data_IF_396760152434
#
_entry.id   IF_396760152434
#
_cell.length_a   1.000
_cell.length_b   1.000
_cell.length_c   1.000
_cell.angle_alpha   90.00
_cell.angle_beta   90.00
_cell.angle_gamma   90.00
#
_symmetry.space_group_name_H-M   'P 1'
#
loop_
_entity.id
_entity.type
_entity.pdbx_description
1 polymer ?
#
# COMPACT_ATOMS: atom_id res chain seq x y z
N UNK A 1 27.77 -49.58 -20.45
CA UNK A 1 27.45 -49.41 -18.84
C UNK A 1 26.95 -47.39 -19.49
N UNK A 2 25.80 -47.42 -20.05
CA UNK A 2 25.59 -46.08 -19.66
C UNK A 2 25.37 -45.42 -18.23
N UNK A 3 26.43 -44.17 -18.38
CA UNK A 3 26.05 -43.71 -16.68
C UNK A 3 25.40 -43.14 -16.83
N UNK A 4 23.89 -43.54 -16.40
CA UNK A 4 22.77 -42.97 -15.48
C UNK A 4 23.40 -41.36 -14.71
N UNK A 5 23.17 -40.16 -15.52
CA UNK A 5 23.48 -38.87 -14.81
C UNK A 5 22.58 -38.74 -14.07
N UNK A 6 22.10 -38.78 -12.67
CA UNK A 6 21.10 -38.54 -11.77
C UNK A 6 21.45 -36.81 -11.77
N UNK A 7 20.36 -36.54 -12.34
CA UNK A 7 20.28 -34.98 -12.21
C UNK A 7 20.18 -34.60 -10.76
N UNK A 8 20.91 -34.32 -9.76
CA UNK A 8 20.04 -33.75 -8.55
C UNK A 8 19.46 -32.82 -8.65
N UNK A 9 18.11 -32.68 -8.54
CA UNK A 9 17.64 -31.73 -8.53
C UNK A 9 17.61 -30.49 -7.23
N UNK A 10 18.35 -29.42 -7.80
CA UNK A 10 19.03 -29.01 -6.76
C UNK A 10 17.67 -27.93 -6.37
N UNK A 11 17.40 -28.75 -4.63
CA UNK A 11 16.05 -27.79 -4.51
C UNK A 11 16.50 -26.22 -4.69
N UNK A 12 15.33 -25.25 -4.90
CA UNK A 12 15.85 -23.54 -5.11
C UNK A 12 15.98 -23.16 -3.79
N UNK A 13 16.95 -22.11 -4.25
CA UNK A 13 17.19 -21.84 -2.39
C UNK A 13 17.35 -20.07 -3.01
N UNK A 14 17.29 -18.91 -1.81
CA UNK A 14 17.54 -17.54 -2.47
C UNK A 14 18.58 -17.56 -3.05
N UNK A 15 19.67 -18.29 -2.69
CA UNK A 15 21.35 -18.23 -3.28
C UNK A 15 20.97 -18.58 -5.10
N UNK A 16 20.38 -19.95 -5.02
CA UNK A 16 19.93 -20.20 -6.29
C UNK A 16 19.32 -18.71 -7.02
N UNK A 17 18.38 -18.80 -6.24
CA UNK A 17 16.82 -17.56 -7.35
C UNK A 17 17.56 -15.88 -7.56
N UNK A 18 18.51 -15.93 -6.71
CA UNK A 18 19.51 -14.48 -6.82
C UNK A 18 20.33 -14.56 -8.21
N UNK A 19 20.95 -16.05 -8.50
CA UNK A 19 21.85 -15.86 -9.58
C UNK A 19 21.61 -16.54 -10.92
N UNK A 20 20.04 -17.19 -10.57
CA UNK A 20 19.33 -17.45 -11.86
C UNK A 20 17.28 -16.69 -11.09
N UNK A 21 17.60 -15.59 -11.90
CA UNK A 21 15.87 -15.31 -11.24
C UNK A 21 14.99 -15.95 -11.99
N UNK A 22 13.76 -16.05 -11.47
CA UNK A 22 12.17 -16.58 -12.44
C UNK A 22 11.99 -14.66 -13.14
N UNK A 23 11.36 -15.39 -13.89
CA UNK A 23 10.20 -14.07 -14.53
C UNK A 23 9.83 -13.76 -13.49
N UNK A 24 10.05 -11.92 -13.69
CA UNK A 24 9.56 -10.30 -13.28
C UNK A 24 7.68 -10.37 -13.36
N UNK A 25 7.05 -10.40 -12.00
CA UNK A 25 5.67 -10.45 -11.94
C UNK A 25 5.42 -8.78 -11.69
N UNK A 26 4.85 -8.43 -12.22
CA UNK A 26 4.38 -7.02 -12.10
C UNK A 26 5.24 -5.95 -11.99
N UNK A 27 6.36 -5.95 -12.26
CA UNK A 27 8.00 -5.28 -12.30
C UNK A 27 9.08 -5.65 -10.73
N UNK A 28 7.97 -6.90 -10.00
CA UNK A 28 8.57 -7.53 -8.66
C UNK A 28 9.83 -8.52 -9.47
N UNK A 29 10.63 -8.63 -9.56
CA UNK A 29 12.15 -9.52 -9.70
C UNK A 29 11.56 -11.39 -8.76
N UNK A 30 11.36 -12.49 -9.21
CA UNK A 30 11.55 -13.26 -8.96
C UNK A 30 12.84 -14.23 -8.62
N UNK A 31 13.56 -13.42 -7.30
CA UNK A 31 14.68 -13.59 -6.94
C UNK A 31 14.37 -14.80 -5.35
N UNK A 32 13.02 -14.59 -4.83
CA UNK A 32 13.08 -15.55 -3.38
C UNK A 32 12.71 -16.85 -3.94
N UNK A 33 13.34 -17.74 -3.16
CA UNK A 33 12.65 -19.65 -3.18
C UNK A 33 11.37 -19.49 -2.12
N UNK A 34 10.18 -20.33 -3.31
CA UNK A 34 9.10 -20.99 -2.74
C UNK A 34 9.58 -21.46 -1.17
N UNK A 35 7.95 -21.85 -0.50
CA UNK A 35 8.88 -22.41 0.75
C UNK A 35 8.52 -24.27 0.22
N UNK A 36 8.30 -24.39 -0.87
CA UNK A 36 7.75 -25.70 -1.34
C UNK A 36 9.44 -26.28 -2.07
N UNK A 37 10.79 -25.03 -1.57
CA UNK A 37 11.88 -25.03 -2.59
C UNK A 37 11.65 -25.65 -4.00
N UNK A 38 10.54 -25.53 -4.96
CA UNK A 38 10.85 -25.80 -6.16
C UNK A 38 10.54 -25.18 -7.16
N UNK A 39 10.84 -23.51 -6.66
CA UNK A 39 10.83 -22.50 -7.59
C UNK A 39 10.70 -21.18 -7.11
N UNK A 40 11.59 -20.09 -8.15
CA UNK A 40 11.58 -18.83 -7.49
C UNK A 40 10.62 -18.29 -7.79
N UNK A 41 10.31 -17.41 -7.11
CA UNK A 41 9.11 -16.21 -6.84
C UNK A 41 8.98 -15.00 -6.66
N UNK A 42 8.20 -14.23 -7.17
CA UNK A 42 8.13 -12.58 -7.41
C UNK A 42 7.51 -12.35 -6.32
N UNK A 43 8.11 -12.16 -5.11
CA UNK A 43 7.71 -11.75 -3.67
C UNK A 43 8.39 -10.55 -3.28
N UNK A 44 8.19 -9.37 -2.61
CA UNK A 44 8.85 -8.33 -2.03
C UNK A 44 9.88 -8.06 -0.94
N UNK A 45 9.45 -10.15 -0.49
CA UNK A 45 10.67 -10.33 0.46
C UNK A 45 10.46 -11.64 0.76
N UNK A 46 11.63 -12.57 1.43
CA UNK A 46 12.34 -13.37 1.14
C UNK A 46 10.95 -14.40 1.98
N UNK A 47 11.00 -16.33 1.09
CA UNK A 47 9.52 -16.40 2.12
C UNK A 47 9.91 -17.10 3.27
N UNK A 48 10.64 -16.61 4.27
CA UNK A 48 11.02 -17.06 5.76
C UNK A 48 11.52 -16.00 6.80
N UNK A 49 10.58 -14.82 6.16
CA UNK A 49 10.26 -13.90 6.82
C UNK A 49 9.35 -13.57 8.02
N UNK A 50 9.63 -12.68 9.20
CA UNK A 50 8.48 -13.05 10.21
C UNK A 50 7.58 -11.84 10.18
N UNK A 51 7.46 -10.87 9.18
CA UNK A 51 6.44 -9.83 9.29
C UNK A 51 6.84 -9.39 7.41
N UNK A 52 5.20 -8.27 7.88
CA UNK A 52 4.92 -7.51 6.46
C UNK A 52 5.09 -8.63 5.29
N UNK A 53 3.59 -9.50 5.84
CA UNK A 53 3.22 -10.23 5.10
C UNK A 53 2.03 -9.83 3.95
N UNK A 54 2.14 -9.79 3.13
CA UNK A 54 0.72 -9.59 1.97
C UNK A 54 0.23 -10.82 1.52
N UNK A 55 -1.12 -10.67 1.00
CA UNK A 55 -1.89 -11.98 0.59
C UNK A 55 -0.70 -12.45 -1.27
N UNK A 56 -0.06 -11.29 -1.67
CA UNK A 56 0.68 -11.73 -2.77
C UNK A 56 1.78 -12.26 -2.49
N UNK A 57 2.35 -12.14 -1.33
CA UNK A 57 3.28 -12.49 -1.17
C UNK A 57 3.03 -13.90 -0.59
N UNK A 58 2.26 -14.29 0.07
CA UNK A 58 1.60 -15.57 0.82
C UNK A 58 1.36 -16.51 -0.31
N UNK A 59 0.47 -15.97 -1.57
CA UNK A 59 0.27 -16.38 -2.55
C UNK A 59 1.94 -16.74 -3.19
N UNK A 60 2.59 -16.02 -3.62
CA UNK A 60 3.83 -15.88 -4.10
C UNK A 60 4.54 -17.54 -3.46
N UNK A 61 4.90 -17.22 -2.13
CA UNK A 61 5.64 -18.45 -1.34
C UNK A 61 4.72 -19.32 -1.19
N UNK A 62 3.59 -19.52 -0.48
CA UNK A 62 3.28 -20.99 -0.16
C UNK A 62 2.02 -21.47 -1.25
N UNK A 63 1.39 -20.83 -2.85
CA UNK A 63 0.62 -21.18 -3.51
C UNK A 63 -0.54 -21.02 -2.72
N UNK A 64 -1.33 -22.07 -3.08
CA UNK A 64 -2.98 -21.58 -2.73
C UNK A 64 -3.24 -23.11 -0.99
N UNK A 65 -1.52 -23.31 -0.78
CA UNK A 65 -1.49 -23.92 0.48
C UNK A 65 -2.26 -23.16 1.81
N UNK A 66 -1.65 -21.78 1.94
CA UNK A 66 -1.53 -20.39 2.81
C UNK A 66 -1.04 -19.35 1.99
N UNK A 67 -2.30 -18.83 1.22
CA UNK A 67 -2.04 -17.91 0.22
C UNK A 67 -2.95 -16.27 0.87
N UNK A 68 -3.55 -16.18 2.27
CA UNK A 68 -3.71 -15.27 2.83
C UNK A 68 -2.76 -14.45 4.13
N UNK A 69 -2.43 -13.49 3.76
CA UNK A 69 -1.83 -12.92 5.18
C UNK A 69 -2.76 -13.09 5.97
N UNK A 70 -1.93 -13.14 7.56
CA UNK A 70 -3.02 -12.85 8.78
C UNK A 70 -3.21 -11.29 9.10
N UNK A 71 -3.86 -10.63 9.53
CA UNK A 71 -4.25 -9.13 9.59
C UNK A 71 -3.12 -8.61 10.29
N UNK A 72 -2.90 -9.55 11.22
CA UNK A 72 -1.06 -8.81 12.00
C UNK A 72 0.17 -8.55 10.96
N UNK A 73 0.16 -9.86 9.76
CA UNK A 73 0.93 -9.82 8.71
C UNK A 73 1.90 -10.73 8.68
N UNK A 74 2.20 -11.23 10.46
CA UNK A 74 3.17 -12.02 10.68
C UNK A 74 3.18 -13.85 10.00
N UNK A 75 2.47 -13.71 9.54
CA UNK A 75 1.96 -14.77 8.82
C UNK A 75 1.05 -14.87 8.05
N UNK A 76 1.12 -16.27 7.12
CA UNK A 76 -0.01 -16.90 6.02
C UNK A 76 -0.62 -17.69 6.46
N UNK A 77 -1.83 -18.31 6.31
CA UNK A 77 -2.95 -18.83 6.06
C UNK A 77 -4.06 -19.30 5.38
N UNK A 78 -4.27 -20.43 5.48
CA UNK A 78 -5.02 -21.31 4.43
C UNK A 78 -6.53 -20.36 3.94
N UNK A 79 -7.10 -19.85 4.76
CA UNK A 79 -8.57 -19.42 4.74
C UNK A 79 -8.60 -17.87 4.37
N UNK A 80 -9.25 -17.34 4.08
CA UNK A 80 -9.64 -16.22 3.65
C UNK A 80 -9.91 -15.27 5.24
N UNK A 81 -9.22 -14.13 5.58
CA UNK A 81 -9.80 -13.16 6.82
C UNK A 81 -11.00 -12.78 6.32
N UNK A 82 -12.28 -13.29 7.70
CA UNK A 82 -13.60 -12.83 7.52
C UNK A 82 -14.12 -11.25 6.91
N UNK A 83 -14.75 -11.40 5.95
CA UNK A 83 -15.22 -10.00 5.43
C UNK A 83 -15.81 -8.97 6.37
N UNK A 84 -15.35 -7.83 6.75
CA UNK A 84 -15.58 -7.08 7.48
C UNK A 84 -17.27 -6.21 7.02
N UNK A 85 -18.05 -6.20 8.06
CA UNK A 85 -19.39 -5.51 8.09
C UNK A 85 -19.57 -4.05 7.60
N UNK A 86 -19.96 -3.53 6.77
CA UNK A 86 -19.85 -2.17 5.82
C UNK A 86 -21.26 -1.74 6.14
N UNK A 87 -21.68 -0.38 5.90
CA UNK A 87 -22.53 0.16 5.88
C UNK A 87 -23.82 -0.30 4.49
N UNK A 88 -24.86 -0.54 5.00
CA UNK A 88 -25.79 -1.18 3.48
C UNK A 88 -26.76 0.08 3.53
N UNK A 89 -27.26 0.74 2.53
CA UNK A 89 -28.65 1.72 2.33
C UNK A 89 -29.34 1.65 2.65
N UNK A 90 -30.09 -0.10 3.16
CA UNK A 90 -31.00 -0.75 3.45
C UNK A 90 -30.75 -1.87 4.54
N UNK A 91 -31.69 -2.07 5.26
CA UNK A 91 -31.57 -2.91 6.36
C UNK A 91 -31.67 -4.49 5.65
N UNK A 92 -31.44 -4.75 4.74
CA UNK A 92 -31.44 -6.33 3.91
C UNK A 92 -30.34 -5.83 2.68
N UNK A 93 -29.72 -6.72 2.47
CA UNK A 93 -28.12 -6.84 1.51
C UNK A 93 -28.73 -7.63 0.34
N UNK A 94 -29.40 -8.00 -0.14
CA UNK A 94 -30.03 -9.07 -1.35
C UNK A 94 -30.75 -7.99 -2.33
N UNK A 95 -30.62 -6.81 -2.17
CA UNK A 95 -31.05 -6.06 -3.45
C UNK A 95 -29.70 -5.01 -4.33
N UNK A 96 -29.85 -5.28 -5.53
CA UNK A 96 -28.62 -4.66 -5.72
C UNK A 96 -29.13 -2.98 -6.17
N UNK A 97 -28.09 -2.42 -5.36
CA UNK A 97 -28.67 -0.99 -4.92
C UNK A 97 -28.53 -0.52 -3.91
N UNK A 98 -28.59 -1.50 -2.52
CA UNK A 98 -28.37 -1.61 -0.98
C UNK A 98 -27.32 -2.13 -0.44
N UNK A 99 -26.69 -2.32 -1.88
CA UNK A 99 -24.78 -2.38 -1.72
C UNK A 99 -24.60 -2.04 -3.46
N UNK A 100 -23.68 -1.79 -3.73
CA UNK A 100 -23.02 -1.52 -4.80
C UNK A 100 -23.10 -2.40 -5.30
N UNK A 101 -22.70 -3.35 -6.73
CA UNK A 101 -22.38 -4.52 -7.37
C UNK A 101 -20.94 -4.48 -6.75
N UNK A 102 -21.10 -5.73 -6.39
CA UNK A 102 -19.60 -6.51 -6.35
C UNK A 102 -18.39 -6.30 -7.37
N UNK A 103 -17.31 -6.09 -7.11
CA UNK A 103 -16.03 -6.21 -8.30
C UNK A 103 -16.72 -7.58 -9.25
N UNK A 104 -16.46 -7.88 -10.50
CA UNK A 104 -16.60 -8.79 -11.17
C UNK A 104 -15.60 -9.78 -11.87
N UNK A 105 -14.07 -9.48 -10.56
CA UNK A 105 -13.04 -10.15 -10.89
C UNK A 105 -12.40 -10.21 -9.45
N UNK A 106 -12.17 -11.18 -8.54
CA UNK A 106 -12.67 -12.77 -9.23
C UNK A 106 -13.82 -13.26 -9.13
N UNK A 107 -14.28 -14.44 -10.05
CA UNK A 107 -15.41 -14.39 -10.00
C UNK A 107 -16.51 -15.41 -8.68
N UNK A 108 -17.62 -15.19 -8.46
CA UNK A 108 -18.02 -15.84 -7.36
C UNK A 108 -18.25 -14.76 -6.21
N UNK A 109 -17.44 -13.54 -6.04
CA UNK A 109 -18.04 -12.39 -5.07
C UNK A 109 -18.99 -12.06 -5.38
N UNK A 110 -20.48 -12.15 -3.89
CA UNK A 110 -21.56 -11.50 -3.98
C UNK A 110 -21.62 -10.88 -2.51
N UNK A 111 -22.25 -9.85 -2.18
CA UNK A 111 -22.38 -9.17 -0.98
C UNK A 111 -23.99 -10.29 -0.56
N UNK A 112 -23.93 -10.23 0.86
CA UNK A 112 -24.18 -11.20 1.74
C UNK A 112 -24.45 -10.44 3.15
N UNK A 113 -25.93 -10.54 3.71
CA UNK A 113 -26.07 -9.82 5.15
C UNK A 113 -24.90 -10.01 6.02
N UNK A 114 -24.59 -8.93 6.98
CA UNK A 114 -23.51 -8.92 7.62
C UNK A 114 -23.76 -9.60 8.69
N UNK A 115 -22.73 -9.47 10.15
CA UNK A 115 -23.15 -10.38 11.16
C UNK A 115 -24.05 -9.55 12.06
N UNK A 116 -23.56 -8.03 11.51
CA UNK A 116 -24.57 -7.03 12.27
C UNK A 116 -25.66 -6.90 11.43
N UNK A 117 -26.75 -6.42 12.40
CA UNK A 117 -27.87 -5.97 11.99
C UNK A 117 -28.07 -4.88 11.15
N UNK A 118 -28.71 -5.05 9.57
CA UNK A 118 -28.15 -3.63 8.32
C UNK A 118 -26.62 -3.27 8.27
N UNK A 119 -26.01 -4.06 8.38
CA UNK A 119 -24.57 -4.17 7.75
C UNK A 119 -24.60 -4.99 6.50
N UNK A 120 -23.72 -5.01 5.66
CA UNK A 120 -23.42 -5.72 4.51
C UNK A 120 -21.85 -6.35 4.95
N UNK A 121 -21.46 -7.52 4.15
CA UNK A 121 -20.51 -8.17 4.07
C UNK A 121 -20.04 -9.04 2.78
N UNK A 122 -18.76 -8.82 1.93
CA UNK A 122 -18.85 -9.88 0.79
C UNK A 122 -18.81 -11.20 1.18
N UNK A 123 -19.26 -12.24 0.72
CA UNK A 123 -19.27 -13.71 0.80
C UNK A 123 -18.16 -14.55 1.19
N UNK A 124 -16.76 -14.03 0.38
CA UNK A 124 -15.47 -14.46 0.93
C UNK A 124 -14.65 -13.35 0.31
N UNK A 125 -14.06 -12.77 0.66
CA UNK A 125 -12.48 -11.92 0.07
C UNK A 125 -11.79 -13.14 -0.58
N UNK A 126 -11.46 -11.93 -1.73
CA UNK A 126 -10.26 -12.65 -2.70
C UNK A 126 -8.98 -12.44 -2.16
N UNK A 127 -8.10 -13.84 -2.20
CA UNK A 127 -6.63 -13.82 -2.20
C UNK A 127 -6.16 -12.06 -2.13
N UNK A 128 -5.63 -11.63 -3.25
CA UNK A 128 -5.62 -10.39 -3.62
C UNK A 128 -6.59 -9.40 -3.92
N UNK A 129 -6.77 -8.23 -2.88
CA UNK A 129 -7.63 -7.14 -3.46
C UNK A 129 -6.83 -5.77 -3.97
N UNK A 130 -5.35 -6.26 -3.73
CA UNK A 130 -4.63 -4.86 -4.14
C UNK A 130 -4.59 -4.47 -5.71
N UNK A 131 -4.35 -5.58 -6.78
CA UNK A 131 -4.59 -5.81 -8.36
C UNK A 131 -5.39 -6.86 -8.92
N UNK A 132 -5.73 -5.95 -9.88
CA UNK A 132 -6.75 -7.43 -11.05
C UNK A 132 -8.44 -7.44 -10.81
N UNK A 133 -8.82 -6.57 -9.60
CA UNK A 133 -10.28 -6.76 -9.81
C UNK A 133 -10.48 -5.63 -10.94
N UNK A 134 -11.82 -5.66 -11.10
CA UNK A 134 -12.82 -4.77 -12.26
C UNK A 134 -13.72 -4.53 -11.62
N UNK A 135 -13.83 -3.58 -11.69
CA UNK A 135 -14.64 -2.56 -10.92
C UNK A 135 -15.20 -2.26 -9.26
N UNK A 136 -13.84 -2.08 -8.86
CA UNK A 136 -13.50 -2.06 -7.26
C UNK A 136 -13.99 -0.89 -7.08
N UNK A 137 -14.45 -0.59 -5.54
CA UNK A 137 -15.36 0.39 -4.98
C UNK A 137 -14.89 0.32 -3.42
N UNK A 138 -14.55 1.61 -2.81
CA UNK A 138 -14.48 1.90 -1.63
C UNK A 138 -15.04 0.99 -0.36
N UNK A 139 -16.27 0.70 -1.02
CA UNK A 139 -17.49 -0.22 -0.27
C UNK A 139 -17.01 -1.90 0.02
N UNK A 140 -16.47 -2.61 -1.09
CA UNK A 140 -15.94 -3.48 -1.62
C UNK A 140 -14.46 -3.21 -0.62
N UNK A 141 -14.13 -2.30 -0.74
CA UNK A 141 -12.21 -2.36 0.23
C UNK A 141 -12.16 -1.79 1.45
N UNK A 142 -13.25 -1.67 1.91
CA UNK A 142 -14.03 -1.69 3.57
C UNK A 142 -14.23 -2.87 4.02
N UNK A 143 -15.16 -4.18 3.42
CA UNK A 143 -15.35 -5.25 3.20
C UNK A 143 -14.49 -6.27 3.34
N UNK A 144 -13.44 -5.87 1.80
CA UNK A 144 -12.56 -6.77 2.34
C UNK A 144 -11.08 -5.97 1.72
N UNK A 145 -10.59 -5.80 3.41
CA UNK A 145 -9.20 -4.54 3.03
C UNK A 145 -8.13 -5.36 2.48
N UNK A 146 -7.57 -4.64 1.96
CA UNK A 146 -5.95 -4.89 1.32
C UNK A 146 -5.01 -5.07 2.74
N UNK A 147 -3.76 -5.15 2.27
CA UNK A 147 -2.62 -5.12 3.15
C UNK A 147 -2.40 -3.60 3.87
N UNK A 148 -2.04 -3.84 5.12
CA UNK A 148 -1.88 -2.61 5.75
C UNK A 148 -0.73 -2.12 5.07
N UNK A 149 -0.45 -0.43 5.01
CA UNK A 149 0.79 -0.03 4.52
C UNK A 149 1.17 0.95 5.63
N UNK A 150 2.30 0.83 6.68
CA UNK A 150 2.38 2.06 7.31
C UNK A 150 1.85 2.71 8.27
N UNK A 151 0.99 1.36 8.67
CA UNK A 151 -0.30 1.42 9.86
C UNK A 151 -1.63 1.90 9.46
N UNK A 152 -1.36 2.78 7.76
CA UNK A 152 -2.83 2.83 6.82
C UNK A 152 -3.54 1.90 5.94
N UNK A 153 -4.38 1.21 6.77
CA UNK A 153 -5.43 0.47 6.27
C UNK A 153 -6.06 0.34 4.51
N UNK A 154 -5.89 -0.13 3.72
CA UNK A 154 -5.94 -0.49 2.13
C UNK A 154 -7.40 -0.76 2.30
N UNK A 155 -8.11 0.30 2.51
CA UNK A 155 -9.66 0.74 2.65
C UNK A 155 -10.25 1.29 1.37
N UNK A 156 -9.46 1.93 0.82
CA UNK A 156 -10.41 2.58 -0.40
C UNK A 156 -9.96 2.10 -2.11
N UNK A 157 -10.64 1.97 -2.56
CA UNK A 157 -10.23 1.77 -4.07
C UNK A 157 -9.24 2.87 -4.74
N UNK A 158 -8.20 2.59 -5.92
CA UNK A 158 -7.61 2.68 -6.46
C UNK A 158 -8.82 4.09 -7.59
N UNK A 159 -7.77 4.74 -8.42
CA UNK A 159 -8.39 5.75 -9.54
C UNK A 159 -8.86 4.73 -10.61
N UNK A 160 -8.36 3.47 -10.83
CA UNK A 160 -8.50 2.78 -12.12
C UNK A 160 -9.34 1.64 -11.43
N UNK A 161 -9.62 1.70 -10.26
CA UNK A 161 -10.89 0.79 -9.84
C UNK A 161 -10.51 -0.60 -9.92
N UNK A 162 -9.12 -0.70 -9.67
CA UNK A 162 -8.41 -2.03 -10.33
C UNK A 162 -7.96 -3.05 -8.84
N UNK A 163 -8.13 -1.91 -7.75
CA UNK A 163 -7.68 -2.51 -6.74
C UNK A 163 -8.16 -1.91 -5.35
N UNK A 164 -7.60 -2.19 -3.99
CA UNK A 164 -7.33 -1.55 -2.83
C UNK A 164 -6.46 -0.83 -2.47
N UNK A 165 -6.66 0.52 -1.75
CA UNK A 165 -4.83 0.95 -1.61
C UNK A 165 -4.85 1.76 -0.32
N UNK A 166 -3.71 1.65 0.37
CA UNK A 166 -3.64 2.65 1.83
C UNK A 166 -3.40 3.60 1.60
N UNK A 167 -4.49 4.99 1.09
CA UNK A 167 -4.45 6.22 1.46
C UNK A 167 -5.32 6.24 2.49
N UNK A 168 -4.71 7.59 3.02
CA UNK A 168 -5.08 8.41 4.07
C UNK A 168 -6.82 9.08 3.94
N UNK A 169 -6.95 8.85 2.70
CA UNK A 169 -8.38 9.36 2.47
C UNK A 169 -9.25 8.71 1.31
N UNK A 170 -10.39 9.33 0.72
CA UNK A 170 -10.70 8.16 -0.51
C UNK A 170 -9.69 8.72 -1.82
N UNK A 171 -9.76 7.84 -2.53
CA UNK A 171 -9.13 8.67 -4.18
C UNK A 171 -10.05 9.17 -4.92
N UNK A 172 -11.16 9.61 -4.35
CA UNK A 172 -11.89 10.82 -5.34
C UNK A 172 -12.11 12.08 -4.59
N UNK A 173 -11.05 12.14 -3.36
CA UNK A 173 -11.20 13.38 -2.75
C UNK A 173 -10.62 14.73 -3.36
N UNK A 174 -11.09 15.98 -3.29
CA UNK A 174 -10.88 16.98 -3.76
C UNK A 174 -9.51 17.64 -2.74
N UNK A 175 -9.58 17.64 -2.09
CA UNK A 175 -8.09 17.91 -1.03
C UNK A 175 -7.61 17.30 0.24
N UNK A 176 -6.24 17.95 0.38
CA UNK A 176 -5.50 17.07 0.84
C UNK A 176 -4.82 15.98 0.67
N UNK A 177 -4.17 16.33 -0.31
CA UNK A 177 -3.52 14.74 -1.19
C UNK A 177 -2.23 14.65 -0.57
N UNK A 178 -1.75 13.90 -0.42
CA UNK A 178 -0.09 13.84 -0.29
C UNK A 178 0.33 13.00 -1.42
N UNK A 179 2.18 13.02 -1.12
CA UNK A 179 2.51 12.53 -2.33
C UNK A 179 2.29 10.87 -1.97
N UNK A 180 2.60 10.48 -0.68
CA UNK A 180 1.77 9.07 -0.62
C UNK A 180 0.39 8.40 -1.16
N UNK A 181 -0.34 9.34 -0.96
CA UNK A 181 -1.95 9.42 -1.54
C UNK A 181 -2.27 9.50 -3.41
N UNK A 182 -1.21 9.84 -3.48
CA UNK A 182 -1.00 10.59 -4.78
C UNK A 182 -0.52 8.82 -5.62
N UNK A 183 0.39 8.39 -5.07
CA UNK A 183 1.18 7.08 -5.88
C UNK A 183 0.37 6.10 -5.12
N UNK A 184 -0.27 5.90 -3.75
CA UNK A 184 -1.02 4.93 -4.03
C UNK A 184 -2.61 4.76 -4.64
N UNK A 185 -3.08 5.88 -4.85
CA UNK A 185 -4.03 6.30 -5.45
C UNK A 185 -4.33 6.16 -7.14
N UNK A 186 -3.13 6.49 -7.82
CA UNK A 186 -2.65 6.51 -9.37
C UNK A 186 -1.70 5.26 -9.56
N UNK A 187 -0.75 5.13 -8.45
CA UNK A 187 0.94 4.50 -8.99
C UNK A 187 1.57 5.78 -9.58
N UNK A 188 2.02 4.96 -10.65
CA UNK A 188 3.05 5.88 -11.30
C UNK A 188 2.87 7.11 -12.54
N UNK A 189 1.26 7.07 -12.60
CA UNK A 189 0.93 7.79 -13.94
C UNK A 189 0.73 9.63 -12.96
N UNK A 190 0.58 9.29 -11.48
CA UNK A 190 0.28 10.74 -10.87
C UNK A 190 0.67 10.63 -9.14
N UNK A 191 2.31 10.52 -9.34
CA UNK A 191 2.49 9.91 -7.93
C UNK A 191 2.80 11.21 -6.64
N UNK A 192 2.77 12.31 -7.33
CA UNK A 192 3.27 13.67 -6.77
C UNK A 192 1.65 14.26 -6.32
N UNK A 193 1.41 15.02 -4.86
CA UNK A 193 0.82 16.39 -4.54
C UNK A 193 0.81 17.32 -5.39
N UNK A 194 -0.06 17.96 -5.83
CA UNK A 194 0.26 19.52 -6.17
C UNK A 194 0.24 20.62 -5.11
N UNK A 195 0.97 21.36 -5.04
CA UNK A 195 1.60 22.02 -4.27
C UNK A 195 0.01 22.56 -3.30
N UNK A 196 -0.46 22.95 -3.75
CA UNK A 196 -1.85 23.19 -3.24
C UNK A 196 -2.44 22.26 -2.65
N UNK A 197 -2.62 20.75 -2.97
CA UNK A 197 -2.87 19.96 -2.47
C UNK A 197 -4.43 19.35 -2.77
N UNK A 198 -4.61 20.07 -3.99
CA UNK A 198 -5.87 19.95 -4.66
C UNK A 198 -6.21 18.67 -5.61
N UNK A 199 -5.04 17.58 -5.64
CA UNK A 199 -5.02 16.88 -6.90
C UNK A 199 -3.65 16.38 -6.96
N UNK A 200 -3.64 15.16 -7.32
CA UNK A 200 -2.52 14.87 -8.02
C UNK A 200 -1.94 15.09 -9.39
N UNK A 201 -0.56 15.00 -9.61
CA UNK A 201 0.47 15.06 -11.04
C UNK A 201 1.65 14.23 -11.43
N UNK A 202 2.11 14.00 -12.14
CA UNK A 202 2.66 12.84 -12.77
C UNK A 202 3.85 13.29 -12.74
N UNK A 203 4.56 15.04 -12.18
CA UNK A 203 5.95 15.30 -12.49
C UNK A 203 6.06 15.96 -10.81
N UNK A 204 7.06 15.90 -10.17
CA UNK A 204 7.17 16.22 -9.20
C UNK A 204 6.91 18.06 -9.08
N UNK A 205 6.46 18.73 -7.82
CA UNK A 205 6.58 19.93 -7.67
C UNK A 205 7.72 20.37 -7.76
N UNK A 206 7.97 21.67 -8.93
CA UNK A 206 9.39 22.34 -8.65
C UNK A 206 10.16 22.38 -7.05
N UNK A 207 11.07 21.93 -6.70
CA UNK A 207 11.63 22.95 -5.38
C UNK A 207 11.37 24.59 -5.65
N UNK A 208 10.80 24.39 -4.45
CA UNK A 208 10.73 26.23 -3.94
C UNK A 208 11.30 27.08 -4.30
N UNK A 209 11.37 28.25 -4.91
CA UNK A 209 12.33 29.12 -5.33
C UNK A 209 13.67 29.10 -4.60
N UNK A 210 15.09 29.27 -5.01
CA UNK A 210 16.06 29.25 -4.65
C UNK A 210 15.36 31.15 -4.12
N UNK A 211 16.10 31.11 -2.68
CA UNK A 211 15.72 31.74 -1.87
C UNK A 211 17.95 32.45 -1.85
N UNK A 212 18.04 34.10 -1.80
CA UNK A 212 19.19 34.28 -1.70
C UNK A 212 19.76 34.39 -0.08
N UNK A 213 20.83 32.93 -0.50
CA UNK A 213 21.13 32.90 1.43
C UNK A 213 21.87 33.66 2.05
N UNK A 214 21.84 34.42 3.35
CA UNK A 214 22.60 35.88 3.69
C UNK A 214 23.62 34.97 4.75
N UNK A 215 23.37 33.76 4.90
CA UNK A 215 24.69 32.70 5.49
C UNK A 215 25.89 32.05 4.85
N UNK A 216 26.75 31.62 5.03
CA UNK A 216 27.85 30.74 4.27
C UNK A 216 26.91 29.11 4.41
N UNK A 217 26.02 28.83 5.73
CA UNK A 217 25.87 27.75 5.58
C UNK A 217 25.29 26.99 4.63
N UNK A 218 24.39 27.70 3.68
CA UNK A 218 24.00 26.66 2.62
C UNK A 218 24.37 26.91 1.23
N UNK A 219 25.86 27.04 1.10
CA UNK A 219 26.78 26.85 0.18
C UNK A 219 26.63 25.64 -0.74
N UNK A 220 26.45 24.54 0.13
CA UNK A 220 26.46 23.14 -0.10
C UNK A 220 25.07 23.02 -0.06
N UNK A 221 24.77 22.06 -1.54
CA UNK A 221 23.31 21.66 -2.05
C UNK A 221 22.85 20.38 -0.81
N UNK A 222 21.77 20.58 0.10
CA UNK A 222 21.50 19.60 1.15
C UNK A 222 21.89 19.60 2.39
N UNK A 223 22.05 20.83 3.05
CA UNK A 223 23.12 20.98 3.89
C UNK A 223 22.08 21.84 5.16
N UNK A 224 21.08 22.34 4.79
CA UNK A 224 20.59 23.70 4.92
C UNK A 224 19.55 22.85 6.21
N UNK A 225 20.19 22.62 7.53
CA UNK A 225 19.60 22.23 8.39
C UNK A 225 18.90 23.14 9.43
N UNK A 226 18.65 24.49 8.96
CA UNK A 226 17.59 25.64 9.83
C UNK A 226 17.10 26.29 8.63
N UNK A 227 16.26 27.24 8.59
CA UNK A 227 15.91 28.41 7.72
C UNK A 227 16.94 29.63 8.39
N UNK A 228 17.38 30.07 7.19
CA UNK A 228 18.54 31.64 7.78
C UNK A 228 16.95 32.21 8.77
N UNK A 229 17.42 32.39 9.76
CA UNK A 229 16.46 33.98 10.67
C UNK A 229 17.16 35.15 9.85
N UNK A 230 15.57 35.84 9.94
CA UNK A 230 16.18 37.28 9.17
C UNK A 230 16.66 38.05 10.52
N UNK A 231 17.38 39.16 10.24
CA UNK A 231 17.61 39.84 11.28
C UNK A 231 16.70 40.53 12.24
N UNK A 232 15.27 40.97 11.93
CA UNK A 232 13.86 41.05 11.89
C UNK A 232 13.67 39.85 12.69
N UNK A 233 13.72 38.90 13.00
CA UNK A 233 13.30 38.03 13.68
C UNK A 233 14.07 37.90 14.77
N UNK A 234 15.39 37.89 14.81
CA UNK A 234 16.28 38.31 15.68
C UNK A 234 15.54 39.47 16.36
N UNK A 235 15.78 40.80 16.39
CA UNK A 235 15.20 41.59 17.14
C UNK A 235 14.09 41.09 17.47
N UNK A 236 12.92 40.64 16.91
CA UNK A 236 11.44 40.35 17.68
C UNK A 236 12.04 39.35 19.24
N UNK A 237 12.37 38.54 18.95
CA UNK A 237 13.08 37.18 20.03
C UNK A 237 13.85 38.12 20.99
N UNK A 238 14.76 39.45 20.63
CA UNK A 238 15.46 39.51 21.67
C UNK A 238 14.39 41.27 22.27
N UNK A 239 13.76 41.33 21.61
CA UNK A 239 12.69 42.01 22.37
C UNK A 239 11.40 41.48 23.20
N UNK A 240 11.15 39.96 22.80
CA UNK A 240 10.70 38.84 23.56
C UNK A 240 11.02 38.36 24.92
N UNK A 241 12.43 38.35 25.05
CA UNK A 241 13.07 37.94 25.51
C UNK A 241 13.60 38.93 27.10
N UNK A 242 13.52 40.77 26.52
CA UNK A 242 13.05 41.53 27.31
C UNK A 242 12.00 41.58 27.93
N UNK A 243 10.87 41.58 27.51
CA UNK A 243 9.44 41.66 27.56
C UNK A 243 9.27 40.81 29.37
N UNK A 244 9.96 39.31 28.69
CA UNK A 244 9.67 38.64 29.83
C UNK A 244 10.61 38.32 31.40
N UNK A 245 11.46 40.10 31.24
CA UNK A 245 12.78 40.16 32.21
C UNK A 245 11.99 41.25 33.40
N UNK A 246 10.64 41.87 32.15
CA UNK A 246 10.13 42.80 32.91
C UNK A 246 9.14 42.38 34.26
N UNK A 247 9.11 40.72 34.22
CA UNK A 247 7.61 40.41 34.89
C UNK A 247 8.25 39.34 36.16
N UNK A 248 9.56 39.65 36.37
CA UNK A 248 9.92 39.20 37.65
C UNK A 248 10.29 40.09 38.51
#
# INVERSE_FOLDING_TARGET
MYQQIDIILVAASNLFCQSCPGATVNGVPAIFANTALTGCVASIGNCSRSTLWTNADCLACNGNTAQYAKANQTSCQATAPPSADVNCSAATCTTAGTCQAAPTTPSGLSWQNGSTSGKCAINNCPASTSLGLVAASDLFCQSCPGATVNGVPAIFANTALTGCVASTGNCSRSTLWTNADCLACNGNTAQYAKANQSGCQATAPPPGADVNCSAATCKTAGTCIAAPTTPQQQQLLLLLLQQTQQQF
#
